data_IF_879621568946
#
_entry.id   IF_879621568946
#
_cell.length_a   1.000
_cell.length_b   1.000
_cell.length_c   1.000
_cell.angle_alpha   90.00
_cell.angle_beta   90.00
_cell.angle_gamma   90.00
#
_symmetry.space_group_name_H-M   'P 1'
#
loop_
_entity.id
_entity.type
_entity.pdbx_description
1 polymer ?
#
# COMPACT_ATOMS: atom_id res chain seq x y z
N UNK A 1 -11.66 57.86 55.88
CA UNK A 1 -13.14 58.60 55.11
C UNK A 1 -13.49 57.44 53.81
N UNK A 2 -14.47 56.59 53.56
CA UNK A 2 -15.27 56.11 52.45
C UNK A 2 -14.23 55.70 51.17
N UNK A 3 -14.16 54.50 51.53
CA UNK A 3 -15.11 52.99 50.62
C UNK A 3 -15.86 54.08 49.76
N UNK A 4 -15.75 53.37 48.28
CA UNK A 4 -16.36 52.96 47.27
C UNK A 4 -15.61 51.70 46.34
N UNK A 5 -16.31 51.03 46.61
CA UNK A 5 -16.36 49.16 45.87
C UNK A 5 -16.93 49.65 44.39
N UNK A 6 -16.38 48.74 43.65
CA UNK A 6 -17.09 48.77 42.21
C UNK A 6 -16.34 47.57 41.58
N UNK A 7 -16.77 46.27 41.43
CA UNK A 7 -16.61 45.19 41.48
C UNK A 7 -16.77 44.92 39.57
N UNK A 8 -15.87 44.49 39.01
CA UNK A 8 -16.57 44.21 37.71
C UNK A 8 -15.66 42.78 37.42
N UNK A 9 -16.66 42.00 37.43
CA UNK A 9 -16.59 40.65 37.19
C UNK A 9 -16.56 39.96 35.82
N UNK A 10 -14.76 39.99 35.57
CA UNK A 10 -14.91 39.11 34.34
C UNK A 10 -15.64 37.79 34.15
N UNK A 11 -16.67 38.02 33.58
CA UNK A 11 -17.02 36.60 32.70
C UNK A 11 -15.89 36.19 31.99
N UNK A 12 -15.16 34.58 32.91
CA UNK A 12 -14.20 34.16 31.77
C UNK A 12 -15.27 33.03 30.84
N UNK A 13 -15.44 33.52 29.77
CA UNK A 13 -16.11 32.58 28.04
C UNK A 13 -14.98 31.69 28.29
N UNK A 14 -15.80 30.78 28.97
CA UNK A 14 -14.94 28.97 28.74
C UNK A 14 -14.95 28.81 27.22
N UNK A 15 -15.24 29.61 25.85
CA UNK A 15 -15.05 28.99 24.66
C UNK A 15 -14.72 27.34 24.49
N UNK A 16 -15.69 26.94 24.84
CA UNK A 16 -15.49 24.98 24.71
C UNK A 16 -15.50 24.76 23.27
N UNK A 17 -14.53 24.79 22.13
CA UNK A 17 -14.17 24.33 21.15
C UNK A 17 -14.17 22.84 20.82
N UNK A 18 -15.96 22.67 20.88
CA UNK A 18 -16.44 21.61 20.01
C UNK A 18 -15.36 21.27 18.91
N UNK A 19 -14.45 20.38 18.92
CA UNK A 19 -13.90 19.88 18.13
C UNK A 19 -15.14 19.09 17.46
N UNK A 20 -16.01 19.67 16.25
CA UNK A 20 -16.92 18.78 15.38
C UNK A 20 -16.30 17.47 14.63
N UNK A 21 -15.78 16.49 15.18
CA UNK A 21 -15.21 15.54 14.84
C UNK A 21 -16.58 15.33 13.66
N UNK A 22 -15.86 15.58 11.81
CA UNK A 22 -16.32 14.76 11.18
C UNK A 22 -16.67 13.57 11.39
N UNK A 23 -18.01 13.31 11.00
CA UNK A 23 -18.39 11.64 10.60
C UNK A 23 -17.87 11.24 9.81
N UNK A 24 -16.70 10.32 9.94
CA UNK A 24 -16.22 9.01 9.52
C UNK A 24 -17.47 8.57 8.53
N UNK A 25 -17.58 8.69 7.18
CA UNK A 25 -18.29 7.43 6.41
C UNK A 25 -18.65 6.38 7.66
N UNK A 26 -19.69 6.22 7.76
CA UNK A 26 -20.47 5.01 8.74
C UNK A 26 -20.69 3.56 8.11
N UNK A 27 -19.79 3.48 6.52
CA UNK A 27 -19.44 2.80 5.65
C UNK A 27 -18.36 2.01 6.46
N UNK A 28 -17.34 2.95 6.42
CA UNK A 28 -15.89 2.27 6.70
C UNK A 28 -16.11 1.74 8.31
N UNK A 29 -16.78 2.30 9.09
CA UNK A 29 -16.89 1.86 10.27
C UNK A 29 -18.03 1.04 10.10
N UNK A 30 -18.31 0.51 9.79
CA UNK A 30 -19.20 -0.89 10.10
C UNK A 30 -18.41 -2.11 8.98
N UNK A 31 -17.72 -1.89 8.05
CA UNK A 31 -16.93 -2.80 7.52
C UNK A 31 -15.88 -3.04 8.43
N UNK A 32 -15.13 -2.20 9.43
CA UNK A 32 -14.27 -2.12 10.19
C UNK A 32 -14.98 -3.28 11.78
N UNK A 33 -16.20 -3.18 12.06
CA UNK A 33 -16.35 -3.58 13.01
C UNK A 33 -17.16 -4.90 12.53
N UNK A 34 -17.41 -5.25 11.32
CA UNK A 34 -17.66 -6.42 10.24
C UNK A 34 -16.50 -7.45 10.42
N UNK A 35 -15.41 -7.10 10.22
CA UNK A 35 -14.19 -7.31 10.55
C UNK A 35 -13.77 -7.93 11.60
N UNK A 36 -13.62 -7.45 12.63
CA UNK A 36 -13.20 -7.32 14.13
C UNK A 36 -14.80 -8.57 14.90
N UNK A 37 -15.46 -9.21 13.80
CA UNK A 37 -16.71 -9.96 14.34
C UNK A 37 -16.99 -11.20 13.30
N UNK A 38 -15.88 -11.62 12.74
CA UNK A 38 -15.30 -12.61 11.56
C UNK A 38 -14.90 -13.63 12.47
N UNK A 39 -15.33 -14.99 12.74
CA UNK A 39 -15.16 -15.91 13.90
C UNK A 39 -13.89 -16.02 13.25
N UNK A 40 -12.79 -16.25 14.15
CA UNK A 40 -11.69 -16.71 13.57
C UNK A 40 -11.17 -18.12 13.15
N UNK A 41 -10.76 -17.63 11.59
CA UNK A 41 -10.86 -18.76 10.32
C UNK A 41 -10.38 -20.14 11.12
N UNK A 42 -10.76 -20.95 10.34
CA UNK A 42 -9.65 -22.56 10.76
C UNK A 42 -8.37 -22.40 10.68
N UNK A 43 -8.11 -21.68 9.51
CA UNK A 43 -6.57 -21.93 9.02
C UNK A 43 -5.93 -20.83 10.07
N UNK A 44 -6.38 -19.44 10.34
CA UNK A 44 -5.67 -19.16 11.42
C UNK A 44 -5.33 -20.03 12.68
N UNK A 45 -6.76 -20.98 13.44
CA UNK A 45 -6.72 -21.71 14.74
C UNK A 45 -5.80 -22.70 14.42
N UNK A 46 -5.15 -23.55 13.75
CA UNK A 46 -4.06 -24.12 13.12
C UNK A 46 -2.99 -23.41 12.80
N UNK A 47 -2.78 -22.82 11.83
CA UNK A 47 -1.85 -21.73 11.87
C UNK A 47 -0.68 -21.02 12.81
N UNK A 48 -1.52 -20.61 13.79
CA UNK A 48 -1.29 -20.08 14.81
C UNK A 48 -0.90 -20.95 16.07
N UNK A 49 -1.19 -21.93 16.03
CA UNK A 49 -0.60 -23.20 17.07
C UNK A 49 0.97 -23.03 17.08
N UNK A 50 1.25 -23.10 18.48
CA UNK A 50 2.85 -23.15 18.95
C UNK A 50 3.67 -24.27 18.09
N UNK A 51 2.72 -25.26 18.33
CA UNK A 51 3.24 -26.57 18.10
C UNK A 51 3.94 -26.40 17.01
N UNK A 52 2.94 -26.00 15.65
CA UNK A 52 3.49 -25.27 14.25
C UNK A 52 4.98 -24.85 14.47
N UNK A 53 5.61 -24.11 15.64
CA UNK A 53 6.71 -23.66 15.28
C UNK A 53 7.68 -24.89 15.07
N UNK A 54 7.36 -25.99 15.87
CA UNK A 54 8.62 -26.86 16.05
C UNK A 54 8.18 -28.29 15.00
N UNK A 55 6.60 -28.20 14.62
CA UNK A 55 6.65 -29.39 13.67
C UNK A 55 6.82 -28.49 12.26
N UNK A 56 5.99 -27.28 11.70
CA UNK A 56 6.15 -26.86 10.61
C UNK A 56 6.43 -25.66 10.89
N UNK A 57 7.60 -24.95 10.96
CA UNK A 57 7.59 -23.82 11.24
C UNK A 57 7.68 -22.72 9.93
N UNK A 58 8.48 -22.97 8.89
CA UNK A 58 7.80 -22.24 7.75
C UNK A 58 6.20 -21.93 7.92
N UNK A 59 5.62 -22.94 7.96
CA UNK A 59 4.32 -22.23 7.78
C UNK A 59 3.65 -21.28 9.22
N UNK A 60 4.03 -21.69 10.16
CA UNK A 60 4.08 -20.78 11.39
C UNK A 60 4.49 -19.20 11.32
N UNK A 61 6.11 -19.33 10.56
CA UNK A 61 6.29 -17.74 9.92
C UNK A 61 5.70 -17.26 9.12
N UNK A 62 5.10 -18.23 7.90
CA UNK A 62 4.03 -17.71 7.38
C UNK A 62 2.90 -17.02 7.77
N UNK A 63 2.25 -17.64 8.98
CA UNK A 63 1.07 -16.99 9.76
C UNK A 63 1.44 -15.68 10.17
N UNK A 64 2.86 -15.52 10.80
CA UNK A 64 3.14 -14.10 11.47
C UNK A 64 3.77 -13.51 10.45
N UNK A 65 4.09 -13.76 9.41
CA UNK A 65 4.72 -12.37 7.95
C UNK A 65 2.50 -11.91 7.38
N UNK A 66 2.05 -12.73 7.44
CA UNK A 66 0.40 -11.85 7.36
C UNK A 66 -0.06 -11.42 8.34
N UNK A 67 0.47 -11.86 9.57
CA UNK A 67 -0.39 -10.89 10.74
C UNK A 67 0.05 -9.44 10.57
N UNK A 68 0.99 -9.65 10.13
CA UNK A 68 2.15 -8.19 9.81
C UNK A 68 1.87 -7.20 8.76
N UNK A 69 1.17 -7.92 7.58
CA UNK A 69 0.97 -7.22 6.80
C UNK A 69 -0.37 -6.16 6.76
N UNK A 70 -0.57 -5.38 5.80
CA UNK A 70 -1.36 -4.69 5.65
C UNK A 70 -2.68 -5.44 5.32
N UNK A 71 -2.99 -6.78 4.42
CA UNK A 71 -3.90 -6.95 4.37
C UNK A 71 -4.24 -7.82 5.52
N UNK A 72 -3.74 -8.38 6.62
CA UNK A 72 -4.40 -8.91 7.41
C UNK A 72 -5.34 -7.73 8.45
N UNK A 73 -4.55 -6.02 8.18
CA UNK A 73 -5.25 -4.93 9.15
C UNK A 73 -6.51 -4.51 8.10
N UNK A 74 -6.01 -4.67 6.86
CA UNK A 74 -7.57 -4.31 6.12
C UNK A 74 -8.77 -5.81 6.09
N UNK A 75 -8.17 -6.28 6.84
CA UNK A 75 -9.55 -7.99 6.64
C UNK A 75 -9.40 -8.81 6.12
N UNK A 76 -8.38 -8.59 4.67
CA UNK A 76 -7.89 -9.91 3.79
C UNK A 76 -7.38 -10.87 4.93
N UNK A 77 -8.19 -11.96 4.27
CA UNK A 77 -8.03 -13.53 4.89
C UNK A 77 -6.83 -14.56 4.18
N UNK A 78 -7.04 -15.36 5.27
CA UNK A 78 -6.26 -16.28 4.17
C UNK A 78 -6.50 -17.26 2.98
N UNK A 79 -8.10 -17.04 3.09
CA UNK A 79 -9.31 -17.82 2.20
C UNK A 79 -9.22 -16.87 0.97
N UNK A 80 -9.02 -15.59 0.96
CA UNK A 80 -8.99 -14.68 0.14
C UNK A 80 -7.98 -14.84 -0.98
N UNK A 81 -7.21 -15.25 -0.61
CA UNK A 81 -5.67 -15.85 -1.37
C UNK A 81 -5.65 -17.24 -1.62
N UNK A 82 -5.81 -18.17 -0.75
CA UNK A 82 -5.60 -19.27 -0.70
C UNK A 82 -6.39 -20.39 -1.22
N UNK A 83 -7.56 -19.96 -1.28
CA UNK A 83 -9.14 -20.85 -1.26
C UNK A 83 -9.03 -21.52 -0.11
N UNK A 84 -9.91 -22.81 -0.35
CA UNK A 84 -9.88 -24.19 0.27
C UNK A 84 -11.28 -23.56 1.70
N UNK A 85 -11.49 -24.22 2.69
CA UNK A 85 -12.79 -24.27 3.22
C UNK A 85 -12.44 -23.45 4.48
N UNK A 86 -12.81 -22.23 5.25
CA UNK A 86 -12.79 -21.41 6.20
C UNK A 86 -13.25 -22.21 7.35
N UNK A 87 -14.23 -22.78 7.07
CA UNK A 87 -15.20 -23.19 8.14
C UNK A 87 -14.93 -25.09 8.67
N UNK A 88 -14.22 -25.57 7.38
CA UNK A 88 -13.65 -26.75 8.17
C UNK A 88 -13.11 -27.33 9.46
N UNK A 89 -13.00 -27.76 10.21
CA UNK A 89 -12.26 -27.98 11.56
C UNK A 89 -11.42 -29.45 11.39
N UNK A 90 -11.10 -30.20 9.79
CA UNK A 90 -10.62 -31.26 9.51
C UNK A 90 -9.40 -30.64 8.33
N UNK A 91 -8.41 -30.45 8.86
CA UNK A 91 -7.45 -30.18 7.75
C UNK A 91 -7.48 -30.54 6.34
N UNK A 92 -7.90 -31.46 5.92
CA UNK A 92 -7.85 -32.39 4.64
C UNK A 92 -9.29 -31.42 4.15
N UNK A 93 -10.91 -31.27 4.89
CA UNK A 93 -11.35 -30.36 4.19
C UNK A 93 -11.24 -28.97 3.69
N UNK A 94 -10.18 -28.51 4.76
CA UNK A 94 -9.95 -27.06 4.93
C UNK A 94 -9.05 -26.44 3.51
N UNK A 95 -7.91 -28.18 3.13
CA UNK A 95 -7.11 -27.85 1.88
C UNK A 95 -7.76 -28.56 0.38
N UNK A 96 -8.79 -29.19 0.78
CA UNK A 96 -9.45 -29.63 -0.64
C UNK A 96 -9.41 -29.35 -1.55
N UNK A 97 -9.59 -27.64 -2.08
CA UNK A 97 -9.43 -27.02 -2.56
C UNK A 97 -8.25 -26.20 -3.35
N UNK A 98 -7.45 -26.58 -2.69
CA UNK A 98 -6.04 -26.22 -2.69
C UNK A 98 -5.58 -26.76 -4.07
N UNK A 99 -5.65 -27.20 -4.64
CA UNK A 99 -4.99 -28.30 -6.38
C UNK A 99 -5.95 -28.16 -6.78
N UNK A 100 -5.97 -27.01 -8.24
CA UNK A 100 -7.01 -27.18 -9.29
C UNK A 100 -7.21 -28.74 -9.88
N UNK A 101 -7.95 -28.68 -10.52
CA UNK A 101 -8.00 -29.60 -11.57
C UNK A 101 -6.94 -30.12 -12.55
N UNK A 102 -5.99 -29.84 -13.15
CA UNK A 102 -4.45 -29.99 -13.13
C UNK A 102 -3.67 -30.22 -12.11
N UNK A 103 -4.12 -30.57 -10.72
CA UNK A 103 -2.74 -31.26 -9.93
C UNK A 103 -2.09 -30.29 -9.25
N UNK A 104 -1.83 -28.90 -9.90
CA UNK A 104 -1.07 -27.54 -8.99
C UNK A 104 -2.04 -26.79 -8.21
N UNK A 105 -1.13 -26.54 -7.24
CA UNK A 105 -1.80 -25.30 -6.08
C UNK A 105 -2.32 -23.96 -7.02
N UNK A 106 -3.67 -23.64 -7.00
CA UNK A 106 -3.85 -23.03 -8.47
C UNK A 106 -3.88 -21.57 -7.61
N UNK A 107 -4.49 -21.02 -6.65
CA UNK A 107 -4.79 -19.47 -6.72
C UNK A 107 -2.93 -18.75 -6.76
N UNK A 108 -2.49 -19.56 -5.88
CA UNK A 108 -1.19 -18.76 -5.35
C UNK A 108 0.16 -19.17 -6.04
N UNK A 109 0.11 -20.47 -7.08
CA UNK A 109 0.97 -20.81 -7.80
C UNK A 109 1.82 -19.47 -8.61
N UNK A 110 3.42 -19.53 -8.75
CA UNK A 110 3.80 -18.91 -9.57
C UNK A 110 3.28 -17.93 -11.01
N UNK A 111 3.22 -18.94 -11.52
CA UNK A 111 2.76 -18.38 -13.10
C UNK A 111 1.34 -17.27 -12.56
N UNK A 112 0.66 -17.82 -12.10
CA UNK A 112 -1.12 -17.89 -11.70
C UNK A 112 -0.95 -16.65 -10.65
N UNK A 113 -0.06 -15.93 -9.19
CA UNK A 113 -0.54 -15.72 -8.42
C UNK A 113 -0.78 -13.81 -8.80
N UNK A 114 -0.35 -13.72 -10.09
CA UNK A 114 -0.39 -12.30 -10.18
C UNK A 114 -2.09 -12.18 -10.84
N UNK A 115 -2.68 -13.38 -11.00
CA UNK A 115 -4.28 -13.16 -11.25
C UNK A 115 -5.18 -13.10 -10.08
N UNK A 116 -4.81 -13.68 -8.89
CA UNK A 116 -5.15 -14.04 -7.73
C UNK A 116 -5.29 -12.14 -6.82
N UNK A 117 -3.79 -11.76 -6.63
CA UNK A 117 -3.79 -10.27 -6.56
C UNK A 117 -4.57 -9.42 -7.33
N UNK A 118 -4.50 -9.43 -9.29
CA UNK A 118 -5.52 -8.87 -9.35
C UNK A 118 -6.80 -8.68 -9.14
N UNK A 119 -7.64 -9.79 -8.53
CA UNK A 119 -8.80 -10.06 -8.49
C UNK A 119 -9.36 -8.61 -6.99
N UNK A 120 -8.37 -7.93 -6.48
CA UNK A 120 -8.82 -6.82 -5.73
C UNK A 120 -7.64 -5.81 -6.13
N UNK A 121 -6.74 -5.94 -6.98
CA UNK A 121 -5.75 -5.09 -7.34
C UNK A 121 -6.23 -5.28 -9.11
N UNK A 122 -6.88 -4.81 -9.60
CA UNK A 122 -7.38 -5.01 -11.38
C UNK A 122 -6.12 -4.05 -12.45
N UNK A 123 -6.80 -2.26 -11.36
CA UNK A 123 -5.48 -1.68 -12.14
C UNK A 123 -4.17 -1.55 -12.37
N UNK A 124 -3.45 -2.39 -11.66
CA UNK A 124 -2.42 -2.91 -11.30
C UNK A 124 -2.16 -4.18 -12.23
N UNK A 125 -2.87 -5.16 -12.42
CA UNK A 125 -2.58 -6.08 -12.83
C UNK A 125 -3.13 -5.81 -13.97
N UNK A 126 -3.47 -4.95 -14.27
CA UNK A 126 -3.64 -4.21 -15.67
C UNK A 126 -2.56 -3.59 -16.43
N UNK A 127 -1.93 -2.75 -15.72
CA UNK A 127 -0.93 -2.28 -15.71
C UNK A 127 0.93 -3.32 -15.85
N UNK A 128 0.58 -4.22 -14.94
CA UNK A 128 1.76 -5.29 -15.21
C UNK A 128 1.47 -6.55 -16.22
N UNK A 129 0.59 -6.27 -16.79
CA UNK A 129 0.49 -7.03 -18.07
C UNK A 129 0.92 -6.43 -19.57
N UNK A 130 0.74 -5.32 -19.46
CA UNK A 130 1.78 -4.30 -20.42
C UNK A 130 2.83 -4.58 -20.37
N UNK A 131 3.91 -4.97 -19.18
CA UNK A 131 5.03 -4.98 -19.15
C UNK A 131 5.62 -6.11 -19.87
N UNK A 132 7.32 -5.50 -20.03
CA UNK A 132 8.06 -6.92 -20.85
C UNK A 132 8.13 -7.64 -19.40
N UNK A 133 8.05 -7.33 -18.44
CA UNK A 133 8.02 -8.39 -16.76
C UNK A 133 7.24 -9.51 -16.91
N UNK A 134 5.94 -9.21 -17.53
CA UNK A 134 4.87 -9.90 -18.06
C UNK A 134 4.73 -10.97 -18.96
N UNK A 135 5.65 -10.58 -20.11
CA UNK A 135 5.99 -11.14 -20.97
C UNK A 135 6.84 -11.67 -20.60
N UNK A 136 7.79 -12.07 -20.18
CA UNK A 136 8.85 -13.07 -19.34
C UNK A 136 8.18 -14.40 -18.46
N UNK A 137 7.24 -13.31 -17.78
CA UNK A 137 6.76 -14.61 -16.66
C UNK A 137 5.72 -15.54 -17.99
N UNK A 138 4.83 -15.33 -18.34
CA UNK A 138 4.33 -16.09 -19.80
C UNK A 138 4.66 -16.95 -20.31
N UNK A 139 6.48 -16.53 -20.57
CA UNK A 139 7.49 -17.51 -20.75
C UNK A 139 7.91 -18.64 -19.81
N UNK A 140 6.94 -19.08 -19.06
CA UNK A 140 8.33 -19.61 -17.93
C UNK A 140 7.41 -21.21 -18.38
N UNK A 141 8.35 -21.50 -18.52
CA UNK A 141 8.74 -23.51 -18.78
C UNK A 141 8.10 -23.86 -17.96
N UNK A 142 7.98 -24.70 -17.19
CA UNK A 142 7.92 -25.97 -15.76
C UNK A 142 9.50 -25.89 -15.51
N UNK A 143 9.75 -24.96 -14.37
CA UNK A 143 10.71 -25.25 -13.58
C UNK A 143 12.23 -24.16 -14.33
N UNK A 144 11.54 -23.58 -14.64
CA UNK A 144 12.93 -21.81 -15.17
C UNK A 144 11.81 -20.43 -14.95
N UNK A 145 12.00 -19.80 -13.83
CA UNK A 145 11.68 -18.57 -13.87
C UNK A 145 12.08 -17.53 -14.47
N UNK A 146 11.35 -17.03 -15.36
CA UNK A 146 12.17 -16.05 -16.30
C UNK A 146 11.54 -14.64 -16.52
N UNK A 147 10.70 -14.68 -14.98
CA UNK A 147 10.41 -13.11 -15.04
C UNK A 147 9.55 -13.10 -13.66
N UNK A 148 9.63 -11.55 -12.79
CA UNK A 148 9.20 -11.58 -11.39
C UNK A 148 7.64 -11.48 -11.55
N UNK A 149 7.03 -11.97 -11.04
CA UNK A 149 5.13 -11.61 -10.42
C UNK A 149 5.43 -10.78 -9.47
N UNK A 150 3.93 -10.40 -9.01
CA UNK A 150 4.12 -9.44 -7.76
C UNK A 150 5.02 -9.71 -6.26
N UNK A 151 4.80 -11.23 -6.02
CA UNK A 151 5.42 -11.50 -5.03
C UNK A 151 7.24 -11.54 -5.18
N UNK A 152 7.91 -11.70 -6.50
CA UNK A 152 8.69 -11.33 -6.59
C UNK A 152 9.45 -9.76 -6.07
N UNK A 153 8.87 -8.66 -5.71
CA UNK A 153 8.80 -7.44 -5.46
C UNK A 153 8.46 -7.52 -4.04
N UNK A 154 7.56 -7.49 -3.96
CA UNK A 154 6.46 -7.23 -3.04
C UNK A 154 6.36 -8.55 -1.92
N UNK A 155 7.30 -9.59 -2.24
CA UNK A 155 7.08 -10.70 -0.69
C UNK A 155 6.26 -11.31 -0.85
N UNK A 156 5.72 -12.60 0.04
CA UNK A 156 4.25 -12.99 -0.43
C UNK A 156 3.31 -12.64 0.80
N UNK A 157 3.50 -13.37 1.88
CA UNK A 157 2.80 -13.18 3.21
C UNK A 157 3.11 -11.65 3.64
N UNK A 158 4.15 -11.34 4.01
CA UNK A 158 3.66 -9.80 4.65
C UNK A 158 3.46 -8.35 3.71
N UNK A 159 3.66 -8.73 2.05
CA UNK A 159 3.00 -7.85 1.44
C UNK A 159 3.35 -6.30 1.53
N UNK A 160 4.79 -6.65 1.50
CA UNK A 160 5.63 -5.12 1.44
C UNK A 160 4.83 -4.18 0.53
N UNK A 161 4.80 -2.99 0.68
CA UNK A 161 5.04 -1.15 0.47
C UNK A 161 6.53 -1.01 0.04
N UNK A 162 7.13 -1.00 -0.86
CA UNK A 162 9.08 -0.91 -1.10
C UNK A 162 8.94 0.29 -0.86
N UNK A 163 9.89 0.31 -0.28
CA UNK A 163 10.77 1.82 0.09
C UNK A 163 11.90 1.92 -1.28
N UNK A 164 12.99 3.37 -1.02
CA UNK A 164 14.21 3.18 -1.78
C UNK A 164 14.74 2.43 -1.79
N UNK A 165 15.17 2.04 -0.43
CA UNK A 165 16.46 0.65 -0.72
C UNK A 165 15.58 -1.13 -1.22
N UNK A 166 14.72 -0.94 -0.53
CA UNK A 166 13.71 -2.35 -1.31
C UNK A 166 13.70 -2.42 -2.42
N UNK A 167 13.32 -1.09 -3.29
CA UNK A 167 12.78 -1.18 -4.67
C UNK A 167 14.45 -1.62 -5.38
N UNK A 168 15.26 -0.89 -4.91
CA UNK A 168 16.75 -1.25 -5.47
C UNK A 168 17.30 -2.59 -5.13
N UNK A 169 17.33 -2.98 -3.95
CA UNK A 169 17.55 -4.55 -3.70
C UNK A 169 16.61 -5.94 -4.83
N UNK A 170 15.43 -5.34 -4.53
CA UNK A 170 14.26 -5.88 -5.52
C UNK A 170 14.58 -6.27 -6.95
N UNK A 171 15.67 -4.70 -7.61
CA UNK A 171 15.39 -5.01 -8.80
C UNK A 171 16.55 -5.32 -9.37
N UNK A 172 17.82 -5.17 -8.17
CA UNK A 172 19.05 -5.94 -8.17
C UNK A 172 19.35 -7.51 -8.24
N UNK A 173 18.27 -8.15 -7.90
CA UNK A 173 17.94 -10.02 -8.19
C UNK A 173 17.91 -10.56 -9.80
N UNK A 174 17.86 -9.38 -10.24
CA UNK A 174 17.39 -9.63 -11.83
C UNK A 174 18.72 -8.65 -12.66
N UNK A 175 18.52 -6.94 -12.62
CA UNK A 175 19.39 -6.48 -13.10
C UNK A 175 20.50 -6.16 -12.67
N UNK A 176 21.69 -6.98 -12.85
CA UNK A 176 23.15 -6.63 -12.56
C UNK A 176 23.63 -7.03 -13.17
N UNK A 177 25.14 -6.97 -13.05
CA UNK A 177 26.43 -6.92 -13.85
C UNK A 177 26.83 -8.74 -14.34
N UNK A 178 26.36 -9.35 -13.00
CA UNK A 178 26.36 -10.60 -13.94
C UNK A 178 25.63 -11.26 -14.54
N UNK A 179 24.18 -11.10 -14.83
CA UNK A 179 23.36 -11.14 -16.16
C UNK A 179 23.50 -10.59 -16.82
N UNK A 180 24.25 -8.91 -16.85
CA UNK A 180 23.99 -8.49 -17.94
C UNK A 180 22.60 -7.76 -18.44
N UNK A 181 21.70 -8.15 -17.38
CA UNK A 181 20.11 -7.64 -17.65
C UNK A 181 20.08 -5.99 -17.14
N UNK A 182 20.25 -5.17 -18.01
CA UNK A 182 20.00 -3.50 -17.27
C UNK A 182 20.71 -3.18 -16.30
N UNK A 183 22.07 -3.19 -15.99
CA UNK A 183 22.31 -3.12 -14.54
C UNK A 183 22.21 -1.67 -13.84
N UNK A 184 21.94 -0.66 -15.20
CA UNK A 184 21.69 0.52 -14.23
C UNK A 184 20.32 0.23 -13.55
N UNK A 185 19.22 0.03 -13.83
CA UNK A 185 17.92 -0.47 -13.41
C UNK A 185 17.69 -0.17 -11.89
N UNK A 186 18.34 -1.01 -10.80
CA UNK A 186 18.35 -0.86 -9.39
C UNK A 186 18.34 0.86 -9.15
N UNK A 187 19.67 1.09 -9.82
CA UNK A 187 19.76 2.85 -8.99
C UNK A 187 18.60 3.58 -9.60
N UNK A 188 18.58 3.68 -10.78
CA UNK A 188 17.56 4.20 -11.98
C UNK A 188 15.97 4.01 -10.78
N UNK A 189 15.64 2.99 -10.66
CA UNK A 189 14.48 2.45 -9.89
C UNK A 189 14.55 3.24 -8.31
N UNK A 190 15.43 3.37 -7.94
CA UNK A 190 15.62 3.91 -6.56
C UNK A 190 14.92 5.57 -6.83
N UNK A 191 15.98 6.32 -7.40
CA UNK A 191 15.64 7.42 -7.71
C UNK A 191 14.56 8.03 -8.13
N UNK A 192 13.95 7.17 -8.90
CA UNK A 192 13.18 7.56 -9.22
C UNK A 192 11.91 7.50 -8.22
N UNK A 193 11.36 6.19 -7.53
CA UNK A 193 10.94 6.31 -6.21
C UNK A 193 11.56 6.74 -5.23
N UNK A 194 12.56 7.73 -5.09
CA UNK A 194 12.78 8.54 -4.31
C UNK A 194 12.40 10.34 -4.53
N UNK A 195 12.04 10.28 -5.81
CA UNK A 195 11.85 11.30 -6.40
C UNK A 195 10.19 11.35 -5.97
N UNK A 196 9.36 10.57 -6.58
CA UNK A 196 7.51 9.57 -6.58
C UNK A 196 7.21 10.04 -4.84
N UNK A 197 8.17 9.51 -3.98
CA UNK A 197 8.31 9.70 -2.57
C UNK A 197 8.50 11.32 -2.18
N UNK A 198 9.05 12.30 -3.05
CA UNK A 198 8.89 13.52 -2.57
C UNK A 198 7.42 14.58 -2.69
N UNK A 199 6.60 13.52 -3.50
CA UNK A 199 4.99 14.84 -3.42
C UNK A 199 5.13 14.28 -1.91
N UNK A 200 5.06 13.32 -1.27
CA UNK A 200 4.55 13.69 0.43
C UNK A 200 4.63 14.71 0.72
N UNK A 201 6.49 15.20 0.47
CA UNK A 201 6.53 16.15 1.35
C UNK A 201 6.32 17.79 0.61
N UNK A 202 6.01 17.91 -0.01
CA UNK A 202 5.19 19.16 -0.68
C UNK A 202 3.67 18.55 -0.47
N UNK A 203 3.13 17.79 -0.28
CA UNK A 203 1.81 17.82 0.07
C UNK A 203 1.78 18.29 1.73
N UNK A 204 2.50 17.77 2.92
CA UNK A 204 2.74 17.80 3.98
C UNK A 204 3.13 19.68 4.10
N UNK A 205 3.89 20.10 3.85
CA UNK A 205 3.95 21.32 3.39
C UNK A 205 2.83 22.44 3.38
N UNK A 206 2.06 21.96 2.14
CA UNK A 206 1.03 22.79 1.61
C UNK A 206 0.06 22.46 2.65
N UNK A 207 -0.30 21.70 2.86
CA UNK A 207 -1.88 21.29 4.12
C UNK A 207 -1.39 22.13 5.49
N UNK A 208 -0.28 21.84 5.75
CA UNK A 208 0.43 23.03 6.67
C UNK A 208 0.32 24.47 6.73
N UNK A 209 -0.15 25.04 5.39
CA UNK A 209 0.08 26.22 5.37
C UNK A 209 -1.55 26.76 4.38
N UNK A 210 -2.49 25.71 3.95
CA UNK A 210 -3.42 26.40 3.39
C UNK A 210 -4.97 25.91 4.05
N UNK A 211 -6.03 26.75 4.33
CA UNK A 211 -7.07 27.12 4.68
C UNK A 211 -8.03 24.84 4.25
N UNK A 212 -8.14 24.43 4.79
CA UNK A 212 -8.94 23.24 4.77
C UNK A 212 -9.99 22.66 3.39
N UNK A 213 -10.54 23.94 3.66
CA UNK A 213 -11.15 23.17 2.07
C UNK A 213 -10.82 23.93 0.58
N UNK A 214 -9.72 24.91 0.93
CA UNK A 214 -8.59 24.95 -0.12
C UNK A 214 -7.71 24.23 -0.25
N UNK A 215 -6.95 23.50 0.41
CA UNK A 215 -6.25 22.26 0.67
C UNK A 215 -6.96 21.18 0.00
N UNK A 216 -8.43 20.60 0.52
CA UNK A 216 -8.90 19.65 -0.24
C UNK A 216 -9.55 19.81 -1.32
N UNK A 217 -9.92 21.38 -2.04
CA UNK A 217 -10.11 20.76 -3.55
C UNK A 217 -8.91 20.94 -4.65
N UNK A 218 -7.84 21.45 -4.16
CA UNK A 218 -6.46 21.10 -4.69
C UNK A 218 -5.69 19.98 -4.80
N UNK A 219 -6.12 19.11 -4.03
CA UNK A 219 -5.32 17.55 -3.40
C UNK A 219 -6.50 16.55 -4.58
N UNK A 220 -7.53 16.56 -4.27
CA UNK A 220 -8.66 16.22 -5.08
C UNK A 220 -7.66 15.55 -6.57
N UNK A 221 -7.26 16.74 -7.66
CA UNK A 221 -6.90 16.53 -8.84
C UNK A 221 -5.35 15.76 -8.59
N UNK A 222 -4.61 15.94 -7.65
CA UNK A 222 -3.40 15.78 -7.04
C UNK A 222 -3.14 14.40 -6.74
N UNK A 223 -4.48 13.32 -5.75
CA UNK A 223 -4.90 12.52 -5.09
C UNK A 223 -4.80 11.54 -6.84
N UNK A 224 -5.76 11.78 -7.32
CA UNK A 224 -6.08 11.04 -8.66
C UNK A 224 -5.07 10.70 -9.33
N UNK A 225 -4.03 11.68 -9.66
CA UNK A 225 -2.70 12.02 -10.13
C UNK A 225 -1.52 10.62 -9.83
N UNK A 226 -1.43 10.62 -8.28
CA UNK A 226 -0.73 9.64 -7.67
C UNK A 226 -1.20 8.66 -7.71
N UNK A 227 -2.70 8.43 -7.46
CA UNK A 227 -2.84 7.39 -7.68
C UNK A 227 -2.62 6.63 -9.31
N UNK A 228 -2.81 7.22 -10.01
CA UNK A 228 -2.47 6.59 -11.55
C UNK A 228 -1.08 6.65 -11.57
N UNK A 229 -0.03 7.46 -11.17
CA UNK A 229 1.13 7.34 -10.90
C UNK A 229 1.56 5.71 -10.38
N UNK A 230 0.57 5.10 -8.86
CA UNK A 230 1.10 4.16 -8.43
C UNK A 230 0.88 3.00 -9.36
N UNK A 231 -0.30 3.31 -9.90
CA UNK A 231 -0.51 2.33 -11.05
C UNK A 231 0.45 2.23 -11.99
N UNK A 232 0.76 3.47 -12.79
CA UNK A 232 2.09 3.35 -13.68
C UNK A 232 3.58 2.82 -13.41
N UNK A 233 3.70 2.50 -12.11
CA UNK A 233 5.00 1.87 -11.40
C UNK A 233 5.08 0.56 -12.13
N UNK A 234 3.82 -0.25 -11.95
CA UNK A 234 3.90 -1.51 -12.45
C UNK A 234 3.95 -1.49 -14.03
N UNK A 235 3.69 -0.91 -14.72
CA UNK A 235 4.44 -0.88 -16.35
C UNK A 235 6.32 -0.76 -16.36
N UNK A 236 6.85 -0.73 -15.57
CA UNK A 236 7.81 -0.65 -15.45
C UNK A 236 8.58 0.30 -16.56
N UNK A 237 8.02 1.23 -17.11
CA UNK A 237 8.53 2.27 -17.62
C UNK A 237 9.38 3.43 -17.29
N UNK A 238 10.47 3.02 -16.63
CA UNK A 238 11.22 4.37 -15.59
C UNK A 238 11.27 5.64 -15.95
N UNK A 239 11.17 5.98 -17.50
CA UNK A 239 11.46 6.86 -18.17
C UNK A 239 10.37 7.83 -18.32
N UNK A 240 8.93 7.02 -18.20
CA UNK A 240 7.26 7.71 -18.13
C UNK A 240 6.89 7.94 -16.80
N UNK A 241 7.76 6.90 -15.82
CA UNK A 241 7.30 7.30 -14.59
C UNK A 241 7.97 8.79 -14.04
N UNK A 242 9.36 8.70 -14.22
CA UNK A 242 10.05 9.93 -14.29
C UNK A 242 9.20 11.28 -14.28
N UNK A 243 9.08 11.03 -15.92
CA UNK A 243 8.34 12.55 -16.28
C UNK A 243 7.16 12.82 -15.88
N UNK A 244 6.01 11.98 -15.59
CA UNK A 244 4.68 11.80 -14.68
C UNK A 244 4.80 12.39 -13.87
N UNK A 245 5.88 12.22 -12.81
CA UNK A 245 5.78 12.21 -11.31
C UNK A 245 6.86 13.89 -11.47
N UNK A 246 7.24 14.53 -12.42
CA UNK A 246 8.00 15.47 -12.50
C UNK A 246 6.76 16.49 -12.89
N UNK A 247 6.20 16.33 -13.21
CA UNK A 247 4.44 16.91 -13.80
C UNK A 247 3.65 17.09 -12.79
N UNK A 248 3.33 16.22 -11.88
CA UNK A 248 3.16 16.20 -10.37
C UNK A 248 4.02 17.19 -9.23
N UNK A 249 5.08 16.99 -9.71
CA UNK A 249 6.01 17.96 -8.17
C UNK A 249 5.94 19.28 -9.25
N UNK A 250 5.79 19.52 -10.16
CA UNK A 250 6.04 21.08 -10.63
C UNK A 250 4.97 21.43 -10.37
N UNK A 251 3.58 21.18 -10.73
CA UNK A 251 2.16 21.42 -9.85
C UNK A 251 2.49 21.78 -8.22
N UNK A 252 2.82 21.00 -7.74
CA UNK A 252 3.21 21.08 -6.24
C UNK A 252 4.19 22.30 -6.11
N UNK A 253 5.37 22.37 -6.39
CA UNK A 253 5.97 23.50 -6.43
C UNK A 253 5.73 24.71 -6.64
N UNK A 254 4.89 25.05 -7.62
CA UNK A 254 4.35 26.24 -8.06
C UNK A 254 3.48 26.63 -6.93
N UNK A 255 2.19 25.49 -6.70
CA UNK A 255 1.64 25.65 -5.21
C UNK A 255 2.99 26.27 -3.74
N UNK A 256 3.36 25.56 -3.51
CA UNK A 256 4.43 25.68 -2.51
C UNK A 256 5.05 27.21 -2.88
N UNK A 257 5.29 27.81 -4.23
CA UNK A 257 5.73 29.38 -4.13
C UNK A 257 4.70 29.91 -4.04
N UNK A 258 3.66 29.81 -4.56
CA UNK A 258 2.21 31.30 -4.58
C UNK A 258 2.38 30.79 -3.12
N UNK A 259 1.99 30.11 -1.98
CA UNK A 259 1.90 30.02 -0.28
C UNK A 259 3.31 30.94 0.10
N UNK A 260 4.19 30.55 -0.26
CA UNK A 260 5.37 31.39 0.12
C UNK A 260 5.20 33.16 -0.30
N UNK A 261 4.88 33.88 -1.49
CA UNK A 261 4.91 34.73 -2.12
C UNK A 261 3.95 35.30 -0.78
N UNK A 262 2.61 34.51 -0.65
CA UNK A 262 1.85 35.21 -0.18
C UNK A 262 2.13 35.43 1.58
N UNK A 263 2.79 34.86 2.34
CA UNK A 263 3.63 34.68 3.45
C UNK A 263 4.02 35.83 3.44
N UNK A 264 4.61 36.34 2.60
CA UNK A 264 5.89 37.51 2.85
C UNK A 264 5.05 38.61 2.49
N UNK A 265 4.42 39.12 1.81
CA UNK A 265 3.33 40.23 1.71
C UNK A 265 2.25 40.33 3.40
N UNK A 266 2.31 39.43 3.86
CA UNK A 266 1.39 39.33 5.06
C UNK A 266 2.80 39.75 6.58
N UNK A 267 3.77 40.16 6.15
CA UNK A 267 4.92 39.98 7.21
C UNK A 267 5.63 41.12 6.67
N UNK A 268 5.10 42.20 5.93
CA UNK A 268 5.54 43.51 5.49
C UNK A 268 4.63 44.54 6.16
#
# INVERSE_FOLDING_TARGET
>A
MRVWSSGCGFAALAAVLALSSMPRPAVAEAAKQEAASKPVESCVRCHSDPDFLVTHPKLYEYYQDWQRSIHAQEGVTCFDCHGGDPDASDARKAHAEFTGADGKRDAVYFSRVHQTCGDCHEEILEAYTRSKHYERMKKDEVGKRHGPTCVTCHSSMNTLVLDVNSVEAACARCHNSETEIDPKVPAEARDALNKFLSIDRFHRYIVARMEPAQAGLFFREIDSRVASLSVLWHTFDLDRIRAETQQVIDVMRTKRDEIRAQGIEQTQ
#
